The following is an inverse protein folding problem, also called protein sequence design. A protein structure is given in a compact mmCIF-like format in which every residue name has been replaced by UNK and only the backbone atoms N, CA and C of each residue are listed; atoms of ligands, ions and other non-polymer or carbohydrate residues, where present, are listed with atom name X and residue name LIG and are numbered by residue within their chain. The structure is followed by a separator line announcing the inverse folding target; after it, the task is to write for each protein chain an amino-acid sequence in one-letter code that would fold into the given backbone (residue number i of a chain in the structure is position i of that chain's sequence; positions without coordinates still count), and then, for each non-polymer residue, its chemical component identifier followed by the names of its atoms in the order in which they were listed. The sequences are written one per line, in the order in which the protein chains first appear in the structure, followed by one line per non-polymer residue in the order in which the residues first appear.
data_IF_634051938502
#
_entry.id   IF_634051938502
#
_cell.length_a   1.000
_cell.length_b   1.000
_cell.length_c   1.000
_cell.angle_alpha   90.00
_cell.angle_beta   90.00
_cell.angle_gamma   90.00
#
_symmetry.space_group_name_H-M   'P 1'
#
loop_
_entity.id
_entity.type
_entity.pdbx_description
1 polymer ?
#
# COMPACT_ATOMS: atom_id res chain seq x y z
N UNK A 1 -1.43 42.28 86.73
CA UNK A 1 -0.55 42.01 86.26
C UNK A 1 -0.71 40.99 84.96
N UNK A 2 -0.15 40.77 84.02
CA UNK A 2 -0.42 39.89 83.18
C UNK A 2 -1.44 39.29 82.17
N UNK A 3 -1.60 39.20 80.69
CA UNK A 3 -2.26 38.59 80.19
C UNK A 3 -2.39 37.25 79.93
N UNK A 4 -3.52 36.64 78.77
CA UNK A 4 -3.68 35.89 77.60
C UNK A 4 -4.62 35.59 77.13
N UNK A 5 -4.64 35.66 75.87
CA UNK A 5 -5.91 35.89 74.25
C UNK A 5 -6.50 34.31 74.66
N UNK A 6 -7.76 34.60 73.36
CA UNK A 6 -8.10 34.10 72.21
C UNK A 6 -9.65 32.85 71.97
N UNK A 7 -10.67 33.25 71.90
CA UNK A 7 -11.48 32.96 70.44
C UNK A 7 -12.25 31.99 70.74
N UNK A 8 -13.56 31.74 70.91
CA UNK A 8 -14.58 31.46 70.11
C UNK A 8 -14.48 30.81 68.91
N UNK A 9 -15.43 29.63 69.09
CA UNK A 9 -15.63 28.79 67.77
C UNK A 9 -16.82 29.24 66.74
N UNK A 10 -16.94 29.29 65.96
CA UNK A 10 -18.43 29.10 64.98
C UNK A 10 -18.07 29.27 63.43
N UNK A 11 -18.12 27.95 62.27
CA UNK A 11 -17.91 28.76 60.93
C UNK A 11 -17.54 27.17 60.22
N UNK A 12 -19.33 26.92 59.52
CA UNK A 12 -19.80 26.95 58.40
C UNK A 12 -19.15 25.48 57.73
N UNK A 13 -19.27 24.05 57.57
CA UNK A 13 -19.22 22.79 56.62
C UNK A 13 -19.24 23.26 55.20
N UNK A 14 -18.59 23.50 54.15
CA UNK A 14 -18.10 24.28 53.09
C UNK A 14 -19.30 23.27 51.91
N UNK A 15 -19.79 23.81 50.83
CA UNK A 15 -20.35 23.58 49.11
C UNK A 15 -18.43 23.50 49.09
N UNK A 16 -17.94 22.50 48.47
CA UNK A 16 -17.40 22.41 47.67
C UNK A 16 -18.03 22.31 46.14
N UNK A 17 -17.68 23.34 45.79
CA UNK A 17 -17.70 24.15 44.34
C UNK A 17 -16.47 22.89 43.79
N UNK A 18 -16.91 22.19 43.38
CA UNK A 18 -15.67 21.71 42.06
C UNK A 18 -14.96 22.69 41.22
N UNK A 19 -14.35 23.41 41.31
CA UNK A 19 -13.27 24.48 40.51
C UNK A 19 -13.14 23.42 39.16
N UNK A 20 -13.92 23.50 37.83
CA UNK A 20 -13.23 22.96 36.56
C UNK A 20 -11.73 23.01 36.73
N UNK A 21 -11.41 22.40 36.60
CA UNK A 21 -9.82 22.00 36.26
C UNK A 21 -9.58 22.48 35.17
N UNK A 22 -8.75 23.18 34.60
CA UNK A 22 -8.76 23.64 33.31
C UNK A 22 -8.19 22.47 31.98
N UNK A 23 -7.68 21.21 32.86
CA UNK A 23 -7.71 20.15 31.86
C UNK A 23 -9.51 19.52 31.37
N UNK A 24 -10.59 19.85 31.94
CA UNK A 24 -11.57 19.45 31.32
C UNK A 24 -11.98 20.65 30.49
N UNK A 25 -11.57 21.79 30.35
CA UNK A 25 -12.13 22.50 28.96
C UNK A 25 -10.99 22.49 27.70
N UNK A 26 -9.95 21.98 28.13
CA UNK A 26 -8.96 21.21 27.24
C UNK A 26 -9.51 20.00 26.51
N UNK A 27 -10.13 18.95 27.42
CA UNK A 27 -10.22 17.65 26.71
C UNK A 27 -11.45 17.90 25.87
N UNK A 28 -12.67 18.51 26.20
CA UNK A 28 -14.06 19.42 26.22
C UNK A 28 -13.33 19.90 24.58
N UNK A 29 -12.70 20.89 24.60
CA UNK A 29 -12.50 21.45 23.16
C UNK A 29 -11.65 20.68 22.25
N UNK A 30 -10.95 19.68 22.68
CA UNK A 30 -10.59 18.16 21.54
C UNK A 30 -11.05 17.77 21.09
N UNK A 31 -12.33 16.87 21.97
CA UNK A 31 -13.69 16.64 21.47
C UNK A 31 -14.64 17.42 20.71
N UNK A 32 -14.80 19.00 20.96
CA UNK A 32 -15.69 19.34 20.21
C UNK A 32 -14.83 19.83 18.78
N UNK A 33 -13.33 19.25 18.70
CA UNK A 33 -12.53 20.04 17.24
C UNK A 33 -12.83 18.57 16.62
N UNK A 34 -13.54 17.05 17.18
CA UNK A 34 -13.43 15.80 16.58
C UNK A 34 -12.14 15.34 16.64
N UNK A 35 -11.25 15.81 17.01
CA UNK A 35 -9.79 15.10 17.10
C UNK A 35 -9.77 13.61 17.51
N UNK A 36 -10.69 13.00 18.47
CA UNK A 36 -11.48 11.42 18.90
C UNK A 36 -11.49 10.76 17.50
N UNK A 37 -11.94 11.35 16.95
CA UNK A 37 -12.78 10.92 15.04
C UNK A 37 -11.31 10.01 13.93
N UNK A 38 -10.94 11.97 14.42
CA UNK A 38 -9.27 11.75 13.47
C UNK A 38 -8.60 10.62 13.73
N UNK A 39 -8.11 10.93 14.73
CA UNK A 39 -7.15 9.90 15.61
C UNK A 39 -7.68 8.22 15.63
N UNK A 40 -9.29 7.97 15.74
CA UNK A 40 -9.37 6.91 15.65
C UNK A 40 -9.36 5.98 14.11
N UNK A 41 -9.59 7.18 13.28
CA UNK A 41 -9.62 6.68 11.49
C UNK A 41 -8.32 6.54 11.24
N UNK A 42 -7.53 7.29 11.43
CA UNK A 42 -5.90 7.15 11.51
C UNK A 42 -5.28 6.05 11.95
N UNK A 43 -5.61 5.51 13.38
CA UNK A 43 -5.08 4.38 13.72
C UNK A 43 -6.03 3.12 12.70
N UNK A 44 -7.18 3.21 12.75
CA UNK A 44 -7.35 2.43 11.85
C UNK A 44 -6.91 1.89 10.36
N UNK A 45 -6.43 3.37 10.07
CA UNK A 45 -5.86 3.42 8.26
C UNK A 45 -4.75 2.05 8.93
N UNK A 46 -3.93 2.52 10.06
CA UNK A 46 -2.57 1.94 10.25
C UNK A 46 -2.54 0.68 10.42
N UNK A 47 -3.55 0.31 11.56
CA UNK A 47 -4.01 -1.52 11.49
C UNK A 47 -4.46 -2.09 9.77
N UNK A 48 -4.76 -1.69 9.45
CA UNK A 48 -5.49 -1.93 7.74
C UNK A 48 -4.25 -2.22 6.83
N UNK A 49 -3.48 -1.12 7.26
CA UNK A 49 -2.10 -0.95 6.41
C UNK A 49 -0.81 -1.80 6.73
N UNK A 50 -0.98 -2.70 8.22
CA UNK A 50 -0.03 -3.37 8.58
C UNK A 50 1.21 -2.62 9.00
N UNK A 51 1.40 -1.61 8.83
CA UNK A 51 2.62 -0.58 9.13
C UNK A 51 3.87 -1.35 9.84
N UNK A 52 4.85 -1.16 9.47
CA UNK A 52 6.16 -2.05 10.66
C UNK A 52 6.51 -0.65 11.35
N UNK A 53 6.18 0.64 10.81
CA UNK A 53 6.16 2.29 11.39
C UNK A 53 5.50 2.83 11.49
N UNK A 54 4.76 1.98 12.58
CA UNK A 54 3.17 3.05 13.17
C UNK A 54 3.24 4.61 13.30
N UNK A 55 4.32 4.52 14.01
CA UNK A 55 4.82 6.48 13.99
C UNK A 55 5.06 7.06 12.64
N UNK A 56 5.74 7.06 12.25
CA UNK A 56 6.11 7.27 10.60
C UNK A 56 4.63 7.30 9.43
N UNK A 57 4.00 6.18 9.74
CA UNK A 57 2.68 5.85 8.95
C UNK A 57 1.86 7.25 9.29
N UNK A 58 1.40 7.53 10.65
CA UNK A 58 1.12 8.16 11.35
C UNK A 58 1.18 9.81 10.63
N UNK A 59 2.78 10.24 11.12
CA UNK A 59 2.83 11.57 10.54
C UNK A 59 2.70 11.70 9.21
N UNK A 60 3.10 10.49 8.13
CA UNK A 60 2.48 10.72 6.69
C UNK A 60 1.33 10.97 6.74
N UNK A 61 0.50 10.20 7.16
CA UNK A 61 -0.93 10.25 6.95
C UNK A 61 -1.36 11.59 7.57
N UNK A 62 -1.13 12.12 8.58
CA UNK A 62 -1.52 13.33 9.01
C UNK A 62 -0.98 14.76 7.65
N UNK A 63 0.30 14.31 7.75
CA UNK A 63 0.54 15.55 6.82
C UNK A 63 0.08 15.31 5.03
N UNK A 64 -0.31 14.20 4.63
CA UNK A 64 -1.41 13.76 3.85
C UNK A 64 -2.57 14.61 3.52
N UNK A 65 -3.35 14.61 5.15
CA UNK A 65 -4.54 14.75 5.03
C UNK A 65 -4.61 15.91 5.04
N UNK A 66 -4.12 16.71 5.33
CA UNK A 66 -3.74 18.56 5.62
C UNK A 66 -3.59 18.94 4.19
N UNK A 67 -2.50 18.44 3.09
CA UNK A 67 -2.61 18.54 1.84
C UNK A 67 -3.91 18.31 1.08
N UNK A 68 -4.63 17.20 1.35
CA UNK A 68 -5.82 16.97 0.65
C UNK A 68 -6.54 17.87 1.20
N UNK A 69 -6.95 18.84 2.27
CA UNK A 69 -7.77 19.92 2.72
C UNK A 69 -7.51 21.23 2.29
N UNK A 70 -6.09 21.53 1.92
CA UNK A 70 -5.54 22.76 1.81
C UNK A 70 -5.98 23.14 -0.17
N UNK A 71 -5.81 21.91 -0.89
CA UNK A 71 -6.20 21.68 -2.17
C UNK A 71 -7.46 21.58 -2.84
N UNK A 72 -8.35 21.44 -1.69
CA UNK A 72 -10.24 21.57 -1.93
C UNK A 72 -9.91 23.07 -1.83
N UNK A 73 -10.02 24.12 -1.24
CA UNK A 73 -9.85 25.56 -0.96
C UNK A 73 -9.24 26.22 -2.12
N UNK A 74 -8.14 25.98 -3.39
CA UNK A 74 -7.32 26.87 -4.00
C UNK A 74 -7.87 26.88 -5.41
N UNK A 75 -9.51 26.52 -5.59
CA UNK A 75 -9.94 26.46 -6.96
C UNK A 75 -10.64 28.24 -7.64
N UNK A 76 -9.90 29.08 -7.11
CA UNK A 76 -10.28 30.39 -7.42
C UNK A 76 -8.70 31.29 -7.18
N UNK A 77 -7.82 31.24 -8.37
CA UNK A 77 -7.43 32.64 -8.38
C UNK A 77 -6.47 32.47 -10.07
N UNK A 78 -6.92 33.17 -10.70
CA UNK A 78 -6.48 34.21 -12.24
C UNK A 78 -5.62 32.56 -13.36
N UNK A 79 -5.74 32.94 -14.61
CA UNK A 79 -5.27 33.26 -15.72
C UNK A 79 -3.60 33.13 -15.95
N UNK A 80 -3.28 32.38 -16.95
CA UNK A 80 -2.44 32.97 -17.80
C UNK A 80 -0.69 33.60 -17.45
N UNK A 81 -0.25 32.35 -16.84
CA UNK A 81 1.23 32.24 -17.70
C UNK A 81 2.28 31.04 -16.84
N UNK A 82 2.09 30.17 -16.16
CA UNK A 82 2.37 28.90 -15.63
C UNK A 82 3.07 27.37 -16.23
N UNK A 83 2.47 27.36 -17.73
CA UNK A 83 2.12 26.42 -18.75
C UNK A 83 3.27 24.85 -18.33
N UNK A 84 4.47 25.52 -18.13
CA UNK A 84 5.05 24.04 -17.91
C UNK A 84 5.94 23.54 -16.92
N UNK A 85 5.61 24.59 -16.31
CA UNK A 85 6.60 24.52 -14.54
C UNK A 85 5.66 23.41 -13.61
N UNK A 86 4.49 24.32 -13.37
CA UNK A 86 3.02 23.87 -12.89
C UNK A 86 2.40 21.98 -13.31
N UNK A 87 2.91 21.78 -14.71
CA UNK A 87 2.87 20.46 -15.04
C UNK A 87 3.15 19.44 -14.49
N UNK A 88 4.31 19.51 -14.15
CA UNK A 88 5.56 18.66 -13.54
C UNK A 88 4.84 18.64 -12.28
N UNK A 89 5.09 19.61 -11.50
CA UNK A 89 4.66 19.43 -10.06
C UNK A 89 3.36 18.84 -9.47
N UNK A 90 2.24 19.30 -10.48
CA UNK A 90 0.70 18.78 -10.42
C UNK A 90 0.80 17.42 -10.77
N UNK A 91 1.84 17.13 -11.83
CA UNK A 91 1.79 15.50 -11.82
C UNK A 91 2.79 14.86 -10.55
N UNK A 92 3.70 15.43 -10.19
CA UNK A 92 4.18 14.41 -8.76
C UNK A 92 3.41 14.94 -7.79
N UNK A 93 2.68 15.52 -7.69
CA UNK A 93 1.35 15.15 -6.23
C UNK A 93 0.60 14.72 -6.44
N UNK A 94 -0.08 14.22 -7.67
CA UNK A 94 -1.50 13.11 -7.75
C UNK A 94 -0.47 11.71 -7.39
N UNK A 95 0.72 11.56 -8.37
CA UNK A 95 1.52 10.38 -7.66
C UNK A 95 1.53 10.39 -6.41
N UNK A 96 2.00 10.83 -5.46
CA UNK A 96 2.37 10.97 -4.47
C UNK A 96 0.56 10.68 -3.59
N UNK A 97 0.00 11.69 -3.98
CA UNK A 97 -1.45 11.42 -3.75
C UNK A 97 -2.08 9.96 -3.70
N UNK A 98 -1.90 9.27 -5.13
CA UNK A 98 -2.20 7.65 -5.26
C UNK A 98 -1.15 6.87 -4.72
N UNK A 99 -0.08 7.09 -4.29
CA UNK A 99 0.71 6.22 -3.63
C UNK A 99 0.75 6.19 -2.27
N UNK A 100 -0.01 7.34 -1.53
CA UNK A 100 -0.65 7.23 -0.34
C UNK A 100 -2.06 6.37 -0.20
N UNK A 101 -2.74 6.46 -0.97
CA UNK A 101 -3.79 5.83 -1.34
C UNK A 101 -3.60 4.00 -1.28
N UNK A 102 -2.70 4.33 -2.09
CA UNK A 102 -2.39 2.22 -2.25
C UNK A 102 -1.75 2.24 -1.23
N UNK A 103 -1.25 3.04 0.08
CA UNK A 103 -0.60 2.08 1.51
C UNK A 103 -1.06 2.27 2.54
N UNK A 104 -2.55 2.69 2.29
CA UNK A 104 -3.87 3.06 3.32
C UNK A 104 -4.20 1.50 3.81
N UNK A 105 -3.97 0.57 2.87
CA UNK A 105 -4.63 -0.69 3.07
C UNK A 105 -3.29 -1.76 2.67
N UNK A 106 -3.08 -2.60 3.79
CA UNK A 106 -2.95 -4.22 2.99
C UNK A 106 -3.19 -4.88 2.11
N UNK A 107 -2.50 -5.28 0.85
CA UNK A 107 -3.06 -5.86 -0.11
C UNK A 107 -3.84 -7.27 0.43
N UNK A 108 -3.90 -7.68 1.26
CA UNK A 108 -4.89 -9.09 2.08
C UNK A 108 -5.88 -8.38 2.05
N UNK A 109 -6.34 -7.01 2.27
CA UNK A 109 -7.83 -6.51 2.47
C UNK A 109 -8.35 -6.33 1.23
N UNK A 110 -9.16 -7.24 0.72
CA UNK A 110 -9.53 -7.38 -0.86
C UNK A 110 -10.48 -5.71 -0.88
N UNK A 111 -11.34 -5.60 0.15
CA UNK A 111 -11.82 -4.60 -0.21
C UNK A 111 -11.42 -3.59 -0.12
N UNK A 112 -10.78 -3.29 1.25
CA UNK A 112 -10.01 -2.11 1.07
C UNK A 112 -9.34 -1.67 -0.04
N UNK A 113 -8.06 -2.24 0.03
CA UNK A 113 -7.64 -2.12 -0.74
C UNK A 113 -7.85 -1.80 -2.47
N UNK A 114 -8.41 -2.83 -3.11
CA UNK A 114 -9.19 -2.47 -4.48
C UNK A 114 -10.10 -1.17 -4.63
N UNK A 115 -10.89 -0.68 -3.48
CA UNK A 115 -10.73 0.48 -3.63
C UNK A 115 -10.10 2.00 -3.34
N UNK A 116 -8.66 1.40 -2.10
CA UNK A 116 -7.79 2.75 -2.80
C UNK A 116 -7.13 2.16 -4.30
N UNK A 117 -7.09 1.31 -4.84
CA UNK A 117 -6.38 1.47 -6.02
C UNK A 117 -7.32 1.46 -7.21
N UNK A 118 -8.55 1.68 -6.93
CA UNK A 118 -9.85 2.91 -8.10
C UNK A 118 -9.30 4.15 -7.68
N UNK A 119 -9.24 4.56 -6.62
CA UNK A 119 -8.95 5.98 -6.26
C UNK A 119 -7.83 6.63 -6.78
N UNK A 120 -6.57 5.64 -6.83
CA UNK A 120 -5.63 5.80 -7.43
C UNK A 120 -5.30 5.83 -8.52
N UNK A 121 -5.93 4.83 -9.49
CA UNK A 121 -6.04 5.27 -10.98
C UNK A 121 -6.95 6.26 -11.24
N UNK A 122 -8.22 6.99 -10.50
CA UNK A 122 -8.95 8.24 -11.35
C UNK A 122 -7.45 8.89 -10.66
N UNK A 123 -6.96 9.25 -9.53
CA UNK A 123 -6.03 10.32 -9.47
C UNK A 123 -5.02 10.19 -11.03
N UNK A 124 -4.64 9.24 -11.20
CA UNK A 124 -3.66 9.28 -12.10
C UNK A 124 -3.74 9.41 -13.74
N UNK A 125 -5.08 8.88 -13.76
CA UNK A 125 -6.04 8.97 -15.02
C UNK A 125 -6.41 11.11 -15.16
N UNK A 126 -6.32 11.39 -14.45
CA UNK A 126 -6.96 12.96 -14.17
C UNK A 126 -5.32 13.65 -14.51
N UNK A 127 -4.69 13.38 -14.44
CA UNK A 127 -3.30 14.00 -15.17
C UNK A 127 -2.96 14.06 -16.41
N UNK A 128 -3.53 13.56 -17.34
CA UNK A 128 -3.55 14.14 -18.98
C UNK A 128 -3.58 15.24 -19.22
N UNK A 129 -2.72 15.59 -19.89
CA UNK A 129 -3.39 16.88 -20.68
C UNK A 129 -4.62 16.77 -21.40
N UNK A 130 -5.55 17.95 -20.84
CA UNK A 130 -7.05 18.02 -21.03
C UNK A 130 -7.14 18.50 -22.65
N UNK A 131 -7.18 17.66 -23.78
CA UNK A 131 -7.53 18.28 -24.57
C UNK A 131 -8.81 19.02 -24.55
N UNK A 132 -8.12 20.04 -24.49
CA UNK A 132 -9.45 21.35 -24.66
C UNK A 132 -10.16 20.89 -25.93
N UNK A 133 -11.49 20.61 -26.07
CA UNK A 133 -12.37 20.49 -27.00
C UNK A 133 -12.12 21.37 -27.29
N UNK A 134 -12.04 22.08 -28.52
CA UNK A 134 -12.36 22.98 -29.88
C UNK A 134 -13.58 23.43 -29.48
N UNK A 135 -13.62 24.60 -28.82
CA UNK A 135 -15.22 25.57 -28.88
C UNK A 135 -15.60 25.97 -30.17
N UNK A 136 -16.27 25.06 -30.52
CA UNK A 136 -16.67 25.30 -32.26
C UNK A 136 -18.00 25.71 -31.47
N UNK A 137 -18.98 26.87 -31.63
CA UNK A 137 -19.58 27.79 -31.32
C UNK A 137 -20.76 26.94 -31.60
N UNK A 138 -21.85 26.96 -30.40
CA UNK A 138 -23.61 26.73 -30.32
C UNK A 138 -23.97 25.51 -31.30
N UNK A 139 -24.58 24.23 -30.44
CA UNK A 139 -25.34 23.49 -31.12
C UNK A 139 -25.67 22.71 -30.12
N UNK A 140 -26.70 22.64 -29.36
CA UNK A 140 -27.76 21.96 -28.80
C UNK A 140 -27.19 20.51 -27.57
N UNK A 141 -27.75 20.77 -26.25
CA UNK A 141 -27.33 20.10 -25.27
C UNK A 141 -28.59 18.57 -25.29
N UNK A 142 -27.74 17.50 -26.27
CA UNK A 142 -28.54 16.34 -25.73
C UNK A 142 -27.84 15.85 -24.47
N UNK A 143 -28.67 14.95 -23.89
CA UNK A 143 -28.06 14.65 -22.57
C UNK A 143 -27.42 12.88 -22.75
N UNK A 144 -26.34 12.46 -23.80
CA UNK A 144 -25.88 11.08 -23.77
C UNK A 144 -24.40 11.42 -24.08
N UNK A 145 -23.70 10.35 -23.48
CA UNK A 145 -22.18 9.74 -24.08
C UNK A 145 -21.10 10.16 -23.41
N UNK A 146 -20.80 9.57 -22.11
CA UNK A 146 -19.80 9.52 -21.47
C UNK A 146 -18.66 8.60 -22.23
N UNK A 147 -18.45 8.98 -23.64
CA UNK A 147 -17.55 8.00 -24.21
C UNK A 147 -16.17 9.09 -24.84
N UNK A 148 -15.34 9.58 -23.81
CA UNK A 148 -14.46 10.26 -24.07
C UNK A 148 -13.14 8.81 -24.61
N UNK A 149 -12.52 8.75 -25.92
CA UNK A 149 -11.42 7.28 -26.15
C UNK A 149 -10.65 7.81 -25.94
N UNK A 150 -10.32 7.22 -24.80
CA UNK A 150 -8.45 7.22 -24.64
C UNK A 150 -8.45 7.27 -22.84
N UNK A 151 -9.34 6.33 -21.85
CA UNK A 151 -9.16 6.68 -20.78
C UNK A 151 -8.11 5.81 -19.80
N UNK A 152 -6.34 6.23 -19.63
CA UNK A 152 -6.19 5.41 -19.37
C UNK A 152 -4.64 6.07 -18.19
N UNK A 153 -4.53 5.42 -17.34
CA UNK A 153 -2.88 5.87 -16.59
C UNK A 153 -1.95 6.24 -17.63
N UNK A 154 -1.11 6.89 -18.15
CA UNK A 154 -0.43 6.70 -18.88
C UNK A 154 1.02 5.89 -18.30
N UNK A 155 1.49 5.34 -19.48
CA UNK A 155 2.30 4.33 -19.38
C UNK A 155 3.40 4.45 -18.28
N UNK A 156 4.01 5.90 -18.70
CA UNK A 156 5.16 6.09 -17.39
C UNK A 156 4.57 6.61 -16.14
N UNK A 157 3.19 7.13 -15.90
CA UNK A 157 2.83 7.19 -14.44
C UNK A 157 2.58 5.72 -13.74
N UNK A 158 2.33 4.98 -14.12
CA UNK A 158 1.94 3.65 -13.96
C UNK A 158 3.54 2.99 -13.97
N UNK A 159 4.46 2.52 -14.51
CA UNK A 159 5.93 2.33 -14.63
C UNK A 159 5.89 2.84 -13.38
N UNK A 160 6.52 4.23 -13.11
CA UNK A 160 7.03 5.27 -11.78
C UNK A 160 6.15 4.38 -10.71
N UNK A 161 4.98 4.25 -10.86
CA UNK A 161 3.68 3.68 -9.24
C UNK A 161 4.62 2.53 -9.15
N UNK A 162 4.88 1.43 -9.83
CA UNK A 162 5.36 0.29 -9.82
C UNK A 162 6.67 0.23 -8.94
N UNK A 163 7.36 1.19 -9.68
CA UNK A 163 9.32 1.56 -9.06
C UNK A 163 8.65 1.92 -7.43
N UNK A 164 8.05 2.92 -7.06
CA UNK A 164 7.56 3.37 -5.96
C UNK A 164 7.24 2.35 -5.25
N UNK A 165 6.15 1.60 -5.22
CA UNK A 165 5.22 0.33 -4.60
C UNK A 165 6.49 -0.67 -4.24
N UNK A 166 7.51 -0.91 -5.30
CA UNK A 166 8.80 -1.68 -5.31
C UNK A 166 10.03 -1.24 -4.13
N UNK A 167 10.56 0.33 -4.27
CA UNK A 167 11.27 0.52 -3.56
C UNK A 167 10.85 1.28 -2.05
N UNK A 168 9.89 1.86 -2.00
CA UNK A 168 9.05 1.69 -0.66
C UNK A 168 8.72 0.62 0.26
N UNK A 169 8.52 -0.33 -0.18
CA UNK A 169 8.67 -2.03 0.03
C UNK A 169 9.46 -2.14 0.58
N UNK A 170 11.08 -2.03 0.31
CA UNK A 170 12.25 -2.50 0.88
C UNK A 170 12.86 -2.93 0.10
N UNK A 171 12.60 -2.96 -1.31
CA UNK A 171 12.86 -4.20 -2.46
C UNK A 171 13.81 -3.68 -3.34
N UNK A 172 15.16 -3.75 -3.37
CA UNK A 172 16.03 -3.31 -4.25
C UNK A 172 16.14 -3.05 -5.59
N UNK A 173 16.48 -2.22 -6.18
CA UNK A 173 16.44 -1.50 -7.58
C UNK A 173 16.30 -3.09 -8.82
N UNK A 174 17.96 -3.56 -8.13
CA UNK A 174 18.49 -4.56 -8.81
C UNK A 174 17.64 -5.62 -9.20
N UNK A 175 16.87 -6.11 -8.10
CA UNK A 175 16.07 -7.27 -7.43
C UNK A 175 14.62 -7.00 -8.05
N UNK A 176 13.89 -5.71 -8.69
CA UNK A 176 12.49 -5.91 -8.87
C UNK A 176 12.78 -5.38 -10.29
N UNK A 177 14.15 -5.14 -11.03
CA UNK A 177 13.99 -4.43 -12.32
C UNK A 177 13.54 -6.04 -13.18
N UNK A 178 14.13 -7.16 -13.18
CA UNK A 178 13.01 -8.31 -14.32
C UNK A 178 11.86 -8.28 -13.94
N UNK A 179 11.30 -7.79 -12.64
CA UNK A 179 9.52 -7.47 -12.39
C UNK A 179 9.01 -6.59 -13.73
N UNK A 180 9.74 -5.54 -13.15
CA UNK A 180 8.81 -4.26 -13.68
C UNK A 180 9.23 -4.24 -15.41
N UNK A 181 10.26 -4.96 -15.42
CA UNK A 181 10.39 -5.52 -17.01
C UNK A 181 9.29 -6.27 -17.34
N UNK A 182 8.63 -6.88 -16.92
CA UNK A 182 7.62 -8.08 -17.61
C UNK A 182 6.37 -6.78 -17.38
N UNK A 183 6.33 -6.27 -16.44
CA UNK A 183 4.73 -5.89 -16.34
C UNK A 183 5.03 -3.82 -16.86
N UNK A 184 6.11 -3.30 -18.26
CA UNK A 184 6.57 -2.72 -18.17
C UNK A 184 5.30 -2.05 -19.50
N UNK A 185 4.88 -0.95 -19.91
CA UNK A 185 3.99 -0.36 -20.68
C UNK A 185 4.89 0.68 -21.10
N UNK A 186 4.20 1.62 -22.41
CA UNK A 186 5.13 2.38 -23.21
C UNK A 186 5.00 3.64 -22.78
N UNK A 187 5.47 4.02 -22.52
CA UNK A 187 5.52 5.71 -21.53
C UNK A 187 4.15 6.43 -22.46
N UNK A 188 3.56 6.69 -23.40
CA UNK A 188 2.76 7.01 -24.29
C UNK A 188 1.54 6.65 -23.90
N UNK A 189 1.80 4.65 -23.54
CA UNK A 189 0.14 4.04 -23.39
C UNK A 189 -0.93 4.47 -22.90
N UNK A 190 -1.90 4.06 -22.43
CA UNK A 190 -2.91 4.52 -21.78
C UNK A 190 -3.83 2.91 -21.11
N UNK A 191 -3.03 2.66 -19.68
CA UNK A 191 -3.14 2.07 -18.82
C UNK A 191 -4.48 1.85 -18.56
N UNK A 192 -4.75 0.85 -19.04
CA UNK A 192 -6.66 0.48 -18.30
C UNK A 192 -6.11 -0.03 -16.66
N UNK A 193 -7.73 0.27 -16.03
CA UNK A 193 -7.73 -0.41 -15.14
C UNK A 193 -7.43 -1.53 -14.36
N UNK A 194 -7.31 -2.52 -15.30
CA UNK A 194 -7.59 -4.02 -15.02
C UNK A 194 -5.80 -4.20 -14.92
N UNK A 195 -5.06 -3.57 -16.06
CA UNK A 195 -3.68 -3.88 -15.93
C UNK A 195 -2.73 -2.88 -15.37
N UNK A 196 -3.35 -1.99 -14.99
CA UNK A 196 -2.97 -1.01 -13.44
C UNK A 196 -3.17 -1.59 -12.25
N UNK A 197 -4.36 -1.85 -12.11
CA UNK A 197 -4.60 -3.22 -11.04
C UNK A 197 -4.05 -4.30 -10.81
N UNK A 198 -3.63 -4.93 -11.36
CA UNK A 198 -2.83 -6.12 -12.05
C UNK A 198 -1.42 -6.09 -11.42
N UNK A 199 -0.42 -4.70 -12.50
CA UNK A 199 0.67 -4.06 -11.67
C UNK A 199 1.01 -3.95 -10.16
N UNK A 200 -0.22 -2.95 -9.82
CA UNK A 200 -0.49 -3.04 -8.15
C UNK A 200 0.10 -3.52 -7.06
N UNK A 201 -1.14 -4.72 -7.70
CA UNK A 201 -1.05 -5.64 -6.70
C UNK A 201 -0.10 -6.91 -6.88
N UNK A 202 1.06 -6.74 -7.57
CA UNK A 202 1.55 -7.74 -7.92
C UNK A 202 2.79 -7.20 -7.46
N UNK A 203 3.36 -5.90 -7.61
CA UNK A 203 4.45 -5.13 -7.14
C UNK A 203 4.37 -5.26 -5.06
N UNK A 204 2.74 -5.12 -4.80
CA UNK A 204 2.62 -5.24 -3.53
C UNK A 204 2.79 -6.66 -2.43
N UNK A 205 2.38 -7.65 -3.35
CA UNK A 205 2.85 -8.83 -3.08
C UNK A 205 4.39 -9.13 -3.15
N UNK A 206 4.95 -8.91 -4.64
CA UNK A 206 5.91 -9.17 -4.78
C UNK A 206 6.90 -7.95 -3.30
N UNK A 207 6.96 -7.17 -2.99
CA UNK A 207 7.25 -6.43 -1.61
C UNK A 207 7.16 -6.93 -0.83
N UNK A 208 6.22 -7.54 -0.17
CA UNK A 208 6.21 -8.01 0.91
C UNK A 208 6.87 -9.95 0.90
N UNK A 209 6.57 -10.62 -0.26
CA UNK A 209 7.64 -11.89 -0.28
C UNK A 209 9.02 -11.51 -0.14
N UNK A 210 9.54 -10.54 -0.85
CA UNK A 210 10.99 -10.41 -0.67
C UNK A 210 11.02 -10.07 0.80
N UNK A 211 10.84 -8.74 1.27
CA UNK A 211 10.35 -8.86 2.76
C UNK A 211 10.91 -10.09 3.58
N UNK A 212 9.96 -10.80 3.64
CA UNK A 212 10.10 -12.41 4.35
C UNK A 212 11.02 -12.86 3.65
N UNK A 213 11.22 -12.87 2.55
CA UNK A 213 12.49 -13.68 2.46
C UNK A 213 13.97 -13.60 3.27
N UNK A 214 14.18 -12.11 2.76
CA UNK A 214 15.49 -11.32 3.02
C UNK A 214 14.96 -11.53 5.09
N UNK A 215 14.28 -11.68 6.13
CA UNK A 215 13.91 -12.16 7.27
C UNK A 215 14.05 -13.30 7.19
N UNK A 216 13.72 -14.26 6.70
CA UNK A 216 13.87 -15.83 6.75
C UNK A 216 15.91 -15.97 6.64
N UNK A 217 16.20 -15.28 5.61
CA UNK A 217 17.76 -14.77 5.23
C UNK A 217 18.50 -14.90 6.76
N UNK A 218 17.73 -13.52 7.35
CA UNK A 218 18.44 -13.32 8.64
C UNK A 218 18.31 -13.71 9.39
N UNK A 219 17.52 -15.17 9.65
CA UNK A 219 17.52 -16.07 10.55
C UNK A 219 18.38 -17.17 10.97
N UNK A 220 18.00 -17.46 9.36
CA UNK A 220 19.48 -18.31 8.78
C UNK A 220 20.81 -18.27 9.24
N UNK A 221 21.34 -17.18 8.69
CA UNK A 221 22.49 -16.10 9.24
C UNK A 221 23.18 -16.18 10.59
N UNK A 222 24.41 -16.63 11.03
CA UNK A 222 24.66 -16.20 12.39
C UNK A 222 25.71 -14.87 11.97
N UNK A 223 25.43 -13.69 12.65
CA UNK A 223 26.22 -12.90 12.83
C UNK A 223 27.68 -13.16 12.89
N UNK A 224 27.88 -13.68 13.75
CA UNK A 224 29.42 -14.39 13.85
C UNK A 224 29.92 -15.22 13.30
N UNK A 225 28.94 -16.14 12.22
CA UNK A 225 29.63 -17.33 11.49
C UNK A 225 30.00 -17.06 10.27
N UNK A 226 29.27 -15.74 9.57
CA UNK A 226 29.25 -15.04 8.50
C UNK A 226 27.87 -15.49 7.81
N UNK A 227 27.91 -15.20 5.99
CA UNK A 227 26.78 -15.84 5.55
C UNK A 227 26.53 -17.09 5.25
N UNK A 228 24.92 -17.46 5.66
CA UNK A 228 24.67 -18.59 5.53
C UNK A 228 24.71 -19.64 4.84
N UNK A 229 25.28 -20.99 5.49
CA UNK A 229 25.23 -22.20 4.86
C UNK A 229 24.31 -21.96 2.98
N UNK A 230 25.10 -22.77 1.65
CA UNK A 230 23.74 -22.70 0.62
C UNK A 230 22.95 -23.87 0.88
N UNK A 231 23.34 -25.13 1.27
CA UNK A 231 22.64 -26.23 1.64
C UNK A 231 21.35 -25.67 2.23
N UNK A 232 21.37 -24.94 3.61
CA UNK A 232 20.40 -24.02 3.87
C UNK A 232 19.48 -23.40 3.49
N UNK A 233 20.30 -22.94 2.86
CA UNK A 233 19.29 -21.29 1.47
C UNK A 233 18.89 -22.28 0.79
N UNK A 234 19.07 -23.10 0.17
CA UNK A 234 18.85 -23.77 -0.51
C UNK A 234 17.03 -24.53 -0.08
N UNK A 235 17.42 -25.28 0.94
CA UNK A 235 16.36 -26.08 1.65
C UNK A 235 15.11 -24.51 2.26
N UNK A 236 15.58 -23.40 2.21
CA UNK A 236 14.49 -22.23 2.77
C UNK A 236 14.03 -21.85 1.12
N UNK A 237 14.54 -21.39 0.38
CA UNK A 237 13.87 -21.29 -0.91
C UNK A 237 13.36 -22.23 -1.29
N UNK A 238 13.43 -23.82 -1.38
CA UNK A 238 12.85 -24.86 -1.43
C UNK A 238 11.53 -25.00 -1.08
N UNK A 239 11.49 -24.67 0.22
CA UNK A 239 9.88 -24.30 1.05
C UNK A 239 9.28 -23.31 0.49
N UNK A 240 10.04 -21.95 0.00
CA UNK A 240 9.46 -20.70 -0.63
C UNK A 240 8.51 -21.49 -1.93
N UNK A 241 9.45 -22.11 -2.86
CA UNK A 241 8.62 -22.62 -4.16
C UNK A 241 7.58 -23.40 -3.99
N UNK A 242 8.12 -24.52 -2.67
CA UNK A 242 6.54 -25.51 -2.52
C UNK A 242 5.24 -24.82 -2.39
N UNK A 243 5.41 -23.07 -1.43
CA UNK A 243 4.27 -22.66 -1.11
C UNK A 243 3.83 -21.61 -2.09
N UNK A 244 4.62 -21.52 -3.09
CA UNK A 244 4.11 -21.22 -4.46
C UNK A 244 3.47 -22.17 -4.91
N UNK A 245 3.80 -23.15 -5.34
CA UNK A 245 3.27 -24.27 -5.89
C UNK A 245 2.11 -24.87 -5.50
N UNK A 246 1.61 -25.17 -4.17
CA UNK A 246 0.48 -25.62 -3.31
C UNK A 246 -0.47 -24.79 -3.58
N UNK A 247 -0.52 -23.65 -4.12
CA UNK A 247 -1.51 -22.28 -4.08
C UNK A 247 -2.26 -22.52 -5.38
N UNK A 248 -1.45 -23.61 -6.90
CA UNK A 248 -1.81 -23.96 -8.01
C UNK A 248 -3.12 -25.21 -8.02
N UNK A 249 -2.92 -25.79 -7.34
CA UNK A 249 -3.93 -27.36 -7.32
C UNK A 249 -4.95 -27.29 -6.31
N UNK A 250 -5.35 -26.10 -5.95
CA UNK A 250 -7.01 -25.86 -4.73
C UNK A 250 -7.56 -25.16 -6.18
N UNK A 251 -7.10 -24.91 -7.61
CA UNK A 251 -8.41 -24.69 -8.28
C UNK A 251 -9.31 -25.41 -8.83
N UNK A 252 -9.91 -26.62 -7.91
CA UNK A 252 -11.13 -27.62 -8.00
C UNK A 252 -12.17 -27.27 -6.63
N UNK A 253 -11.70 -26.56 -6.19
CA UNK A 253 -12.79 -26.40 -4.99
C UNK A 253 -13.67 -25.10 -4.91
N UNK A 254 -15.37 -24.67 -5.45
CA UNK A 254 -15.86 -24.23 -5.45
C UNK A 254 -16.38 -23.34 -3.94
N UNK A 255 -15.78 -22.13 -3.68
CA UNK A 255 -16.59 -21.33 -3.07
C UNK A 255 -15.93 -19.65 -3.37
N UNK A 256 -16.70 -19.21 -4.43
CA UNK A 256 -16.76 -17.24 -4.25
C UNK A 256 -17.76 -17.51 -4.92
N UNK A 257 -18.51 -16.37 -4.10
CA UNK A 257 -19.87 -16.28 -4.65
C UNK A 257 -20.22 -15.60 -6.29
N UNK A 258 -20.67 -16.02 -6.96
CA UNK A 258 -21.40 -15.69 -8.17
C UNK A 258 -22.11 -15.07 -8.70
N UNK A 259 -21.64 -14.35 -8.60
CA UNK A 259 -22.76 -12.95 -9.47
C UNK A 259 -21.68 -12.48 -11.09
N UNK A 260 -21.47 -13.99 -11.81
CA UNK A 260 -21.58 -13.88 -13.00
C UNK A 260 -22.67 -13.58 -13.79
N UNK A 261 -22.89 -12.89 -14.43
CA UNK A 261 -23.56 -12.17 -15.29
C UNK A 261 -23.02 -13.36 -16.82
N UNK A 262 -24.14 -14.28 -17.09
CA UNK A 262 -23.74 -15.07 -18.26
C UNK A 262 -23.51 -14.57 -20.01
N UNK A 263 -22.89 -13.11 -19.40
CA UNK A 263 -22.47 -12.56 -20.98
C UNK A 263 -20.84 -11.72 -20.45
N UNK A 264 -20.63 -12.14 -19.72
CA UNK A 264 -18.96 -11.85 -19.34
C UNK A 264 -18.21 -12.89 -19.75
N UNK A 265 -17.71 -12.58 -20.94
CA UNK A 265 -16.53 -13.35 -21.09
C UNK A 265 -15.26 -13.53 -19.88
N UNK A 266 -14.64 -14.58 -19.96
CA UNK A 266 -13.34 -14.84 -19.11
C UNK A 266 -12.48 -13.57 -19.02
N UNK A 267 -12.46 -12.67 -18.23
CA UNK A 267 -11.81 -11.55 -18.68
C UNK A 267 -10.02 -11.90 -17.79
N UNK A 268 -9.33 -12.64 -18.88
CA UNK A 268 -7.83 -12.55 -18.37
C UNK A 268 -6.93 -12.03 -17.16
N UNK A 269 -7.44 -11.06 -17.14
CA UNK A 269 -6.96 -10.07 -16.32
C UNK A 269 -7.43 -10.30 -14.52
N UNK A 270 -8.78 -10.84 -14.38
CA UNK A 270 -9.61 -11.29 -13.46
C UNK A 270 -8.89 -12.19 -12.83
N UNK A 271 -8.73 -13.44 -13.80
CA UNK A 271 -8.14 -14.61 -13.52
C UNK A 271 -6.38 -14.41 -13.12
N UNK A 272 -5.74 -13.79 -13.81
CA UNK A 272 -4.54 -13.32 -13.57
C UNK A 272 -4.14 -12.94 -12.12
N UNK A 273 -5.50 -11.95 -11.89
CA UNK A 273 -5.55 -11.55 -10.13
C UNK A 273 -6.38 -12.31 -9.22
N UNK A 274 -7.15 -13.26 -9.61
CA UNK A 274 -7.11 -14.32 -8.76
C UNK A 274 -5.97 -15.14 -8.45
N UNK A 275 -4.88 -15.44 -9.24
CA UNK A 275 -4.13 -16.26 -9.35
C UNK A 275 -2.81 -15.81 -8.10
N UNK A 276 -2.71 -14.22 -8.37
CA UNK A 276 -1.63 -13.21 -7.81
C UNK A 276 -2.39 -14.22 -6.13
N UNK A 277 -3.51 -13.06 -5.83
CA UNK A 277 -4.16 -13.35 -4.44
C UNK A 277 -4.05 -14.40 -4.15
N UNK A 278 -3.85 -15.57 -4.70
CA UNK A 278 -4.27 -17.12 -4.41
C UNK A 278 -2.18 -17.76 -3.79
N UNK A 279 -1.48 -17.01 -4.70
CA UNK A 279 -0.09 -17.25 -4.48
C UNK A 279 0.26 -16.88 -3.42
N UNK A 280 -0.05 -15.59 -2.85
CA UNK A 280 -0.19 -15.22 -1.58
C UNK A 280 -0.47 -15.70 -0.17
N UNK A 281 -1.39 -16.30 -0.55
CA UNK A 281 -2.25 -16.70 0.72
C UNK A 281 -1.28 -18.16 1.24
N UNK A 282 -1.00 -18.89 0.09
CA UNK A 282 0.27 -20.24 0.31
C UNK A 282 1.39 -20.16 0.82
N UNK A 283 2.14 -18.52 0.79
CA UNK A 283 3.31 -18.57 1.19
C UNK A 283 3.09 -17.68 2.65
N UNK A 284 1.70 -17.41 3.18
CA UNK A 284 1.54 -17.25 4.88
C UNK A 284 1.39 -18.63 5.38
N UNK A 285 1.18 -19.60 4.49
CA UNK A 285 1.03 -21.08 5.15
C UNK A 285 2.48 -22.13 5.03
N UNK A 286 4.09 -21.75 5.03
CA UNK A 286 4.60 -22.12 5.56
C UNK A 286 4.97 -22.29 7.19
N UNK A 287 4.41 -23.64 7.21
CA UNK A 287 4.68 -23.62 9.08
C UNK A 287 5.87 -23.74 9.53
N UNK A 288 6.05 -23.50 10.59
CA UNK A 288 7.78 -23.01 11.30
C UNK A 288 7.98 -24.92 11.35
N UNK A 289 7.38 -26.02 11.83
CA UNK A 289 7.51 -26.99 11.43
C UNK A 289 8.24 -27.64 10.23
N UNK A 290 7.36 -27.23 8.97
CA UNK A 290 7.91 -27.45 7.32
C UNK A 290 9.35 -27.06 7.51
N UNK A 291 9.27 -25.91 8.06
CA UNK A 291 10.69 -25.40 7.54
C UNK A 291 11.68 -25.73 8.52
N UNK A 292 11.74 -26.03 9.81
CA UNK A 292 12.53 -26.61 10.58
C UNK A 292 13.00 -28.11 10.00
N UNK A 293 11.93 -29.05 9.49
CA UNK A 293 12.40 -30.07 9.02
C UNK A 293 13.32 -30.16 7.73
N UNK A 294 12.46 -29.38 6.67
CA UNK A 294 13.59 -29.16 5.36
C UNK A 294 15.17 -28.39 5.60
N UNK A 295 15.25 -27.55 6.14
CA UNK A 295 16.31 -26.67 7.48
C UNK A 295 17.34 -28.37 8.14
N UNK A 296 16.73 -29.32 8.79
CA UNK A 296 17.20 -30.38 9.43
C UNK A 296 18.20 -31.03 8.47
N UNK A 297 17.97 -31.53 7.05
CA UNK A 297 17.91 -32.46 5.95
C UNK A 297 18.60 -31.99 5.41
N UNK A 298 19.84 -30.52 5.62
CA UNK A 298 20.38 -29.60 4.73
C UNK A 298 21.91 -30.03 4.99
N UNK A 299 22.33 -30.55 4.07
CA UNK A 299 23.68 -31.44 4.54
C UNK A 299 24.92 -30.05 4.39
N UNK A 300 26.01 -29.86 5.24
CA UNK A 300 26.59 -28.78 5.69
C UNK A 300 27.72 -29.07 4.45
N UNK A 301 27.81 -29.06 3.53
CA UNK A 301 28.86 -28.83 2.34
C UNK A 301 28.78 -27.82 1.40
N UNK A 302 30.24 -27.14 2.00
CA UNK A 302 30.72 -26.60 1.21
C UNK A 302 30.55 -24.88 -0.10
N UNK A 303 29.42 -24.62 0.01
CA UNK A 303 29.92 -22.93 -0.26
C UNK A 303 28.52 -21.89 0.48
N UNK A 304 28.98 -20.62 0.94
CA UNK A 304 27.90 -19.89 1.73
C UNK A 304 27.17 -18.85 0.69
N UNK A 305 25.71 -18.61 0.87
CA UNK A 305 24.84 -17.93 -0.04
C UNK A 305 25.25 -16.68 0.52
N UNK A 306 25.38 -15.40 -0.05
CA UNK A 306 25.27 -14.10 0.68
C UNK A 306 23.47 -14.11 0.59
N UNK A 307 23.38 -12.33 0.97
CA UNK A 307 21.53 -11.85 0.95
C UNK A 307 21.75 -11.63 0.29
N UNK A 308 22.34 -10.69 -1.11
CA UNK A 308 21.91 -11.03 -2.47
C UNK A 308 21.15 -11.53 -3.42
N UNK A 309 22.31 -12.96 -3.26
CA UNK A 309 22.64 -14.20 -4.02
C UNK A 309 20.68 -14.61 -3.60
N UNK A 310 20.56 -14.94 -2.48
CA UNK A 310 19.51 -15.08 -2.06
C UNK A 310 18.15 -14.35 -2.40
N UNK A 311 18.24 -13.33 -2.11
CA UNK A 311 17.08 -12.32 -2.40
C UNK A 311 16.93 -12.65 -3.84
N UNK A 312 18.12 -12.62 -4.67
CA UNK A 312 17.84 -12.71 -6.21
C UNK A 312 17.34 -14.29 -6.58
N UNK A 313 17.23 -15.12 -6.05
CA UNK A 313 17.09 -16.63 -6.71
C UNK A 313 15.68 -16.70 -5.95
N UNK A 314 15.04 -15.91 -4.90
CA UNK A 314 13.60 -16.00 -4.42
C UNK A 314 12.83 -15.05 -5.04
N UNK A 315 13.30 -14.06 -5.60
CA UNK A 315 12.87 -12.81 -6.53
C UNK A 315 12.32 -13.92 -8.41
N UNK A 316 13.78 -14.99 -8.61
CA UNK A 316 13.29 -15.60 -9.68
C UNK A 316 12.18 -16.67 -9.50
N UNK A 317 12.05 -17.36 -8.74
CA UNK A 317 11.07 -18.00 -8.27
C UNK A 317 9.19 -17.17 -8.10
N UNK A 318 9.28 -15.99 -7.87
CA UNK A 318 8.18 -15.06 -7.51
C UNK A 318 8.20 -14.86 -9.25
N UNK A 319 8.89 -13.71 -9.82
CA UNK A 319 9.16 -13.70 -11.07
C UNK A 319 8.65 -14.46 -12.49
N UNK A 320 9.18 -15.83 -12.41
CA UNK A 320 8.64 -16.80 -13.10
C UNK A 320 7.16 -17.39 -13.52
N UNK A 321 6.33 -16.72 -12.27
CA UNK A 321 5.00 -17.24 -12.22
C UNK A 321 4.20 -15.60 -12.60
N UNK A 322 4.93 -14.73 -12.68
CA UNK A 322 4.09 -13.31 -13.26
C UNK A 322 3.85 -13.47 -14.48
N UNK A 323 2.53 -13.56 -15.11
CA UNK A 323 2.35 -13.18 -16.30
C UNK A 323 2.57 -11.37 -17.30
N UNK A 324 2.90 -11.67 -18.38
CA UNK A 324 3.25 -10.78 -19.07
C UNK A 324 1.73 -9.97 -18.98
N UNK A 325 1.63 -8.97 -19.40
CA UNK A 325 0.22 -8.83 -19.20
C UNK A 325 -0.21 -7.19 -19.82
N UNK A 326 0.94 -6.14 -20.20
CA UNK A 326 1.21 -5.53 -21.91
C UNK A 326 1.98 -6.40 -22.67
#
# INVERSE_FOLDING_TARGET
MTMAEKRRAGGTSGMSEAKPTKTDTEREFLSQAGVGELLRGALLKMVEARSEDPVGFLADHFCNLASETENGMAGCCSDGDMLNLGAGAHEQQQLSRALWHLRLAHHSQRSAFSNNVRVAYDLLTQTGPQRRGGVGPSGSAGPCSSNSPGGGVRGRLYTHTLQCLCSEGGVPISTSAPLLRRLHCQDHEAVPYDVFRHGVLTCAVFSDYIRRAQRLYAEVCDPAEGPAGRALCLAVLGTLHEALETSRSDGGSSDANHYTNANAKANPYLEANTKVSRYLEASAKISPGKLAQAMSGAEPAGVNMDAKEFEDAAAELFIARVRVVC
#
